data_IF_139496606813
#
_entry.id   IF_139496606813
#
_cell.length_a   1.000
_cell.length_b   1.000
_cell.length_c   1.000
_cell.angle_alpha   90.00
_cell.angle_beta   90.00
_cell.angle_gamma   90.00
#
_symmetry.space_group_name_H-M   'P 1'
#
loop_
_entity.id
_entity.type
_entity.pdbx_description
1 polymer ?
#
# COMPACT_ATOMS: atom_id res chain seq x y z
N UNK A 1 7.88 -39.99 -14.89
CA UNK A 1 7.05 -40.47 -15.68
C UNK A 1 7.76 -42.01 -15.94
N UNK A 2 8.68 -42.39 -16.54
CA UNK A 2 9.69 -43.58 -17.15
C UNK A 2 9.32 -44.69 -15.58
N UNK A 3 10.10 -44.36 -14.56
CA UNK A 3 9.69 -45.61 -13.36
C UNK A 3 8.48 -46.12 -13.32
N UNK A 4 7.37 -45.32 -13.18
CA UNK A 4 5.81 -45.63 -13.37
C UNK A 4 5.44 -46.67 -13.88
N UNK A 5 5.89 -46.05 -15.32
CA UNK A 5 5.70 -46.71 -16.39
C UNK A 5 6.15 -48.19 -16.59
N UNK A 6 7.30 -48.09 -16.49
CA UNK A 6 7.79 -49.80 -15.48
C UNK A 6 7.42 -50.41 -14.63
N UNK A 7 7.08 -50.02 -13.43
CA UNK A 7 6.67 -50.95 -12.70
C UNK A 7 5.16 -51.11 -13.08
N UNK A 8 4.52 -50.78 -14.17
CA UNK A 8 2.98 -51.30 -14.53
C UNK A 8 3.39 -52.21 -15.89
N UNK A 9 4.47 -51.94 -16.88
CA UNK A 9 4.87 -52.97 -17.41
C UNK A 9 5.00 -54.22 -16.96
N UNK A 10 5.98 -54.37 -15.76
CA UNK A 10 6.35 -54.99 -15.15
C UNK A 10 5.44 -56.18 -14.19
N UNK A 11 4.34 -55.52 -13.90
CA UNK A 11 2.75 -56.00 -13.32
C UNK A 11 2.10 -57.04 -14.00
N UNK A 12 2.41 -56.26 -15.72
CA UNK A 12 1.58 -57.04 -16.80
C UNK A 12 2.16 -57.84 -17.14
N UNK A 13 3.69 -58.18 -17.30
CA UNK A 13 4.16 -59.44 -17.38
C UNK A 13 3.95 -60.57 -16.63
N UNK A 14 4.21 -60.10 -15.05
CA UNK A 14 3.65 -61.28 -14.40
C UNK A 14 2.56 -62.04 -14.02
N UNK A 15 1.39 -61.22 -14.39
CA UNK A 15 -0.19 -61.76 -15.04
C UNK A 15 0.00 -62.24 -15.71
N UNK A 16 0.56 -61.90 -17.37
CA UNK A 16 0.61 -62.43 -18.55
C UNK A 16 1.85 -62.33 -18.97
N UNK A 17 2.54 -63.42 -18.78
CA UNK A 17 3.89 -63.81 -18.90
C UNK A 17 3.93 -64.08 -20.45
N UNK A 18 2.92 -63.70 -21.71
CA UNK A 18 3.32 -63.84 -22.89
C UNK A 18 3.79 -65.56 -23.25
N UNK A 19 3.90 -65.57 -24.73
CA UNK A 19 4.35 -67.06 -25.15
C UNK A 19 5.97 -66.71 -25.57
N UNK A 20 6.37 -65.77 -25.93
CA UNK A 20 8.25 -65.73 -26.27
C UNK A 20 9.37 -66.28 -25.78
N UNK A 21 9.38 -66.31 -23.89
CA UNK A 21 10.22 -67.21 -23.51
C UNK A 21 9.49 -67.99 -22.47
N UNK A 22 10.38 -69.01 -21.72
CA UNK A 22 9.66 -69.60 -20.50
C UNK A 22 8.96 -68.82 -19.19
N UNK A 23 7.93 -69.31 -19.29
CA UNK A 23 7.03 -68.35 -18.19
C UNK A 23 7.89 -68.05 -17.07
N UNK A 24 9.05 -68.94 -16.05
CA UNK A 24 9.67 -68.63 -15.01
C UNK A 24 10.32 -67.82 -15.49
N UNK A 25 11.14 -67.56 -16.65
CA UNK A 25 11.99 -66.63 -17.05
C UNK A 25 11.70 -64.83 -16.98
N UNK A 26 10.51 -65.48 -17.77
CA UNK A 26 9.64 -64.04 -17.97
C UNK A 26 8.62 -63.38 -16.47
N UNK A 27 8.44 -64.23 -15.97
CA UNK A 27 8.54 -63.74 -14.67
C UNK A 27 9.24 -63.17 -13.38
N UNK A 28 10.49 -64.00 -13.65
CA UNK A 28 11.68 -63.45 -12.47
C UNK A 28 12.46 -61.88 -13.45
N UNK A 29 12.85 -61.82 -14.93
CA UNK A 29 12.66 -60.52 -15.24
C UNK A 29 11.77 -59.30 -15.14
N UNK A 30 10.14 -59.60 -15.20
CA UNK A 30 8.96 -58.92 -15.11
C UNK A 30 9.01 -58.58 -13.29
N UNK A 31 9.73 -59.44 -12.37
CA UNK A 31 10.10 -58.98 -11.14
C UNK A 31 10.60 -58.04 -10.79
N UNK A 32 12.35 -58.14 -12.04
CA UNK A 32 13.07 -57.37 -11.74
C UNK A 32 12.53 -56.06 -11.92
N UNK A 33 12.27 -55.62 -13.44
CA UNK A 33 11.47 -54.64 -14.10
C UNK A 33 10.45 -53.78 -12.83
N UNK A 34 9.73 -54.45 -12.33
CA UNK A 34 8.94 -54.02 -11.03
C UNK A 34 9.64 -53.40 -10.07
N UNK A 35 11.07 -54.01 -9.72
CA UNK A 35 11.34 -53.20 -8.57
C UNK A 35 12.07 -52.37 -8.61
N UNK A 36 12.73 -52.32 -10.03
CA UNK A 36 13.58 -51.43 -10.49
C UNK A 36 12.62 -49.69 -10.96
N UNK A 37 11.30 -50.11 -11.71
CA UNK A 37 10.48 -49.34 -11.60
C UNK A 37 9.88 -48.63 -10.15
N UNK A 38 9.52 -49.25 -9.32
CA UNK A 38 9.30 -48.73 -7.97
C UNK A 38 10.05 -48.05 -7.22
N UNK A 39 11.79 -48.59 -7.10
CA UNK A 39 12.83 -47.61 -6.91
C UNK A 39 13.33 -46.16 -7.00
N UNK A 40 12.70 -46.05 -8.83
CA UNK A 40 13.10 -45.09 -9.48
C UNK A 40 11.74 -44.27 -9.35
N UNK A 41 10.60 -44.72 -9.80
CA UNK A 41 9.44 -43.91 -8.70
C UNK A 41 9.12 -43.13 -7.67
N UNK A 42 9.56 -44.32 -6.57
CA UNK A 42 10.06 -43.59 -4.78
C UNK A 42 11.51 -42.44 -4.98
N UNK A 43 12.42 -42.68 -6.18
CA UNK A 43 13.35 -41.66 -5.85
C UNK A 43 13.04 -39.85 -6.84
N UNK A 44 12.13 -40.43 -8.09
CA UNK A 44 11.54 -39.28 -8.18
C UNK A 44 10.57 -38.31 -7.30
N UNK A 45 9.93 -39.25 -6.71
CA UNK A 45 8.96 -38.63 -5.65
C UNK A 45 9.60 -37.94 -4.48
N UNK A 46 10.27 -38.76 -4.20
CA UNK A 46 11.31 -37.96 -3.12
C UNK A 46 11.98 -36.47 -3.59
N UNK A 47 12.36 -36.72 -4.61
CA UNK A 47 13.30 -35.71 -5.35
C UNK A 47 12.37 -34.09 -5.45
N UNK A 48 11.17 -34.32 -5.79
CA UNK A 48 9.85 -33.48 -5.94
C UNK A 48 9.49 -32.88 -4.51
N UNK A 49 9.46 -34.02 -3.51
CA UNK A 49 8.79 -33.36 -2.46
C UNK A 49 10.42 -32.57 -1.80
N UNK A 50 11.62 -32.83 -2.05
CA UNK A 50 12.11 -31.51 -1.63
C UNK A 50 12.65 -30.31 -2.23
N UNK A 51 12.05 -30.43 -3.47
CA UNK A 51 12.19 -29.04 -4.27
C UNK A 51 10.94 -28.48 -3.66
N UNK A 52 9.73 -29.15 -3.59
CA UNK A 52 8.20 -28.75 -2.73
C UNK A 52 8.39 -27.51 -1.68
N UNK A 53 9.94 -28.64 -0.61
CA UNK A 53 9.90 -27.29 0.55
C UNK A 53 11.01 -26.57 0.31
N UNK A 54 11.76 -26.73 -0.69
CA UNK A 54 12.87 -26.20 -0.87
C UNK A 54 12.10 -24.57 -1.59
N UNK A 55 11.25 -24.44 -2.55
CA UNK A 55 10.27 -23.85 -3.03
C UNK A 55 9.47 -23.09 -1.86
N UNK A 56 8.73 -23.50 -1.24
CA UNK A 56 8.29 -23.27 0.32
C UNK A 56 8.63 -22.28 0.78
N UNK A 57 9.87 -22.65 1.36
CA UNK A 57 11.11 -22.20 2.45
C UNK A 57 11.14 -20.56 1.71
N UNK A 58 11.55 -20.75 0.09
CA UNK A 58 12.30 -19.29 -0.57
C UNK A 58 10.48 -18.83 -0.52
N UNK A 59 9.63 -19.35 -0.70
CA UNK A 59 8.53 -17.96 -0.97
C UNK A 59 8.08 -17.44 0.36
N UNK A 60 8.46 -18.75 1.29
CA UNK A 60 8.06 -17.78 2.72
C UNK A 60 9.24 -16.51 3.61
N UNK A 61 10.20 -16.73 2.42
CA UNK A 61 11.20 -15.85 3.41
C UNK A 61 11.10 -14.36 2.41
N UNK A 62 10.72 -14.79 0.39
CA UNK A 62 10.55 -13.64 0.23
C UNK A 62 8.92 -12.97 0.67
N UNK A 63 8.39 -13.77 1.29
CA UNK A 63 7.05 -13.29 2.30
C UNK A 63 7.71 -12.20 2.83
N UNK A 64 8.37 -12.43 3.87
CA UNK A 64 8.93 -11.67 5.28
C UNK A 64 9.50 -10.82 4.65
N UNK A 65 10.73 -10.77 3.68
CA UNK A 65 11.23 -9.53 2.69
C UNK A 65 10.01 -8.55 2.43
N UNK A 66 9.35 -8.89 2.09
CA UNK A 66 8.04 -8.08 1.33
C UNK A 66 7.75 -7.23 2.86
N UNK A 67 7.78 -7.96 3.82
CA UNK A 67 7.02 -6.51 4.95
C UNK A 67 8.24 -6.01 6.14
N UNK A 68 9.39 -6.09 4.96
CA UNK A 68 10.57 -5.11 5.63
C UNK A 68 10.80 -4.10 4.57
N UNK A 69 9.85 -3.98 2.84
CA UNK A 69 9.82 -3.08 2.13
C UNK A 69 9.23 -1.74 2.21
N UNK A 70 9.51 -1.11 1.81
CA UNK A 70 8.31 0.71 1.47
C UNK A 70 7.00 -0.10 0.85
N UNK A 71 6.13 0.58 1.69
CA UNK A 71 4.34 -0.43 1.70
C UNK A 71 3.80 0.21 0.64
N UNK A 72 4.41 -0.32 -0.71
CA UNK A 72 3.79 -0.30 -1.82
C UNK A 72 2.19 0.05 -1.97
N UNK A 73 1.87 -0.47 -1.16
CA UNK A 73 0.04 -0.31 -0.70
C UNK A 73 -0.48 1.23 -0.60
N UNK A 74 0.79 1.44 0.54
CA UNK A 74 0.22 2.47 0.98
C UNK A 74 0.73 4.37 -0.14
N UNK A 75 1.75 3.40 -1.13
CA UNK A 75 2.38 4.42 -2.13
C UNK A 75 1.77 4.57 -2.86
N UNK A 76 0.73 3.37 -3.26
CA UNK A 76 -0.40 3.32 -4.07
C UNK A 76 -1.47 4.22 -4.11
N UNK A 77 -2.10 4.23 -2.81
CA UNK A 77 -3.29 4.77 -2.35
C UNK A 77 -2.97 6.23 -2.20
N UNK A 78 -1.93 6.49 -1.86
CA UNK A 78 -1.36 7.93 -1.84
C UNK A 78 -1.61 8.40 -3.02
N UNK A 79 -0.78 7.76 -4.24
CA UNK A 79 -0.91 8.02 -6.08
C UNK A 79 -2.31 8.44 -6.51
N UNK A 80 -2.95 7.13 -6.39
CA UNK A 80 -4.78 7.00 -6.47
C UNK A 80 -5.25 7.95 -6.31
N UNK A 81 -5.37 8.67 -4.61
CA UNK A 81 -6.27 9.62 -4.39
C UNK A 81 -5.50 10.88 -3.88
N UNK A 82 -5.08 11.53 -4.78
CA UNK A 82 -4.17 12.96 -4.59
C UNK A 82 -5.26 13.72 -4.04
N UNK A 83 -6.28 13.75 -3.99
CA UNK A 83 -7.21 14.86 -3.74
C UNK A 83 -7.66 14.81 -1.86
N UNK A 84 -7.84 13.60 -1.12
CA UNK A 84 -7.89 12.90 0.01
C UNK A 84 -6.82 13.60 0.92
N UNK A 85 -5.57 13.26 0.52
CA UNK A 85 -4.42 13.98 1.18
C UNK A 85 -4.44 15.18 0.59
N UNK A 86 -5.09 15.76 -0.19
CA UNK A 86 -4.71 17.62 -0.38
C UNK A 86 -5.78 17.93 0.71
N UNK A 87 -6.67 17.40 1.16
CA UNK A 87 -7.90 17.71 2.21
C UNK A 87 -7.41 17.28 3.74
N UNK A 88 -6.14 16.38 3.71
CA UNK A 88 -5.60 16.46 5.09
C UNK A 88 -4.78 17.54 5.12
N UNK A 89 -3.88 18.41 4.19
CA UNK A 89 -3.28 18.88 4.86
C UNK A 89 -4.01 20.59 5.12
N UNK A 90 -5.20 20.50 4.14
CA UNK A 90 -6.48 21.81 4.83
C UNK A 90 -7.03 21.45 5.82
N UNK A 91 -7.24 20.40 6.75
CA UNK A 91 -7.42 20.22 8.02
C UNK A 91 -6.42 20.57 9.11
N UNK A 92 -5.24 20.16 8.51
CA UNK A 92 -3.84 20.41 9.46
C UNK A 92 -3.83 21.73 9.59
N UNK A 93 -4.22 22.94 8.54
CA UNK A 93 -4.32 23.76 8.06
C UNK A 93 -5.35 24.89 9.39
N UNK A 94 -6.49 24.08 8.89
CA UNK A 94 -7.58 24.00 9.89
C UNK A 94 -7.77 24.27 11.85
N UNK A 95 -6.81 23.10 11.44
CA UNK A 95 -6.40 22.84 13.43
C UNK A 95 -5.54 23.52 13.67
N UNK A 96 -4.59 23.70 12.69
CA UNK A 96 -3.41 25.01 13.19
C UNK A 96 -3.97 26.18 13.57
N UNK A 97 -4.68 26.74 12.54
CA UNK A 97 -5.68 27.67 13.01
C UNK A 97 -6.73 28.34 14.47
N UNK A 98 -7.14 26.94 15.20
CA UNK A 98 -7.98 26.43 15.62
C UNK A 98 -8.16 27.39 17.12
N UNK A 99 -7.07 28.19 17.60
CA UNK A 99 -6.57 28.37 18.58
C UNK A 99 -6.46 30.17 18.20
N UNK A 100 -6.43 30.23 16.86
CA UNK A 100 -5.80 31.83 16.60
C UNK A 100 -4.71 32.01 16.37
N UNK A 101 -3.85 31.70 16.16
CA UNK A 101 -2.42 31.76 16.18
C UNK A 101 -1.62 30.37 16.08
N UNK A 102 -0.66 30.53 14.71
CA UNK A 102 -0.06 29.58 14.49
C UNK A 102 1.72 29.81 15.20
N UNK A 103 2.04 28.36 15.63
CA UNK A 103 3.57 28.33 16.43
C UNK A 103 4.38 28.24 15.45
N UNK A 104 5.97 28.56 15.51
CA UNK A 104 7.04 27.80 14.76
C UNK A 104 6.61 26.61 14.28
N UNK A 105 6.60 26.01 15.36
CA UNK A 105 6.52 24.42 15.40
C UNK A 105 5.27 23.90 14.47
N UNK A 106 4.25 24.36 14.18
CA UNK A 106 3.36 24.01 13.61
C UNK A 106 3.30 24.32 11.83
N UNK A 107 3.97 25.63 11.95
CA UNK A 107 4.63 25.93 10.25
C UNK A 107 5.59 25.32 9.87
N UNK A 108 6.71 24.28 10.86
CA UNK A 108 7.64 23.74 10.48
C UNK A 108 6.77 22.34 10.01
N UNK A 109 5.71 21.76 10.84
CA UNK A 109 5.38 20.68 10.71
C UNK A 109 4.63 20.71 9.04
N UNK A 110 3.74 21.94 8.99
CA UNK A 110 2.48 22.28 7.82
C UNK A 110 3.70 22.15 6.92
N UNK A 111 5.11 22.64 6.51
CA UNK A 111 5.88 22.46 5.74
C UNK A 111 6.53 21.26 5.50
N UNK A 112 6.82 20.61 6.44
CA UNK A 112 7.11 19.24 5.99
C UNK A 112 5.82 18.44 5.52
N UNK A 113 4.89 19.00 5.78
CA UNK A 113 3.31 17.79 4.97
C UNK A 113 3.62 18.40 3.48
N UNK A 114 3.42 19.57 3.48
CA UNK A 114 3.67 20.17 1.96
C UNK A 114 4.80 19.52 0.98
N UNK A 115 6.05 19.64 1.49
CA UNK A 115 6.90 18.93 1.19
C UNK A 115 6.76 17.45 0.34
N UNK A 116 6.10 16.24 1.43
CA UNK A 116 5.44 15.06 1.49
C UNK A 116 4.64 14.90 -0.03
N UNK A 117 3.55 16.14 -0.02
CA UNK A 117 2.67 15.98 -1.32
C UNK A 117 3.18 16.60 -2.11
N UNK A 118 4.24 17.11 -2.56
CA UNK A 118 4.57 18.31 -3.48
C UNK A 118 4.01 19.29 -3.99
N UNK A 119 3.42 20.28 -2.96
CA UNK A 119 2.55 21.36 -2.75
C UNK A 119 3.57 22.33 -3.00
N UNK A 120 2.94 23.60 -4.06
CA UNK A 120 4.02 24.54 -4.35
C UNK A 120 3.58 25.40 -2.66
N UNK A 121 4.80 26.66 -2.75
CA UNK A 121 4.77 27.31 -1.32
C UNK A 121 3.31 28.54 -2.16
N UNK A 122 3.16 29.25 -3.23
CA UNK A 122 2.11 29.45 -3.41
C UNK A 122 0.73 28.62 -3.22
N UNK A 123 0.72 27.78 -3.70
CA UNK A 123 -0.54 26.64 -3.14
C UNK A 123 -0.99 26.39 -1.90
N UNK A 124 0.64 26.24 -0.91
CA UNK A 124 0.09 26.38 0.54
C UNK A 124 -0.68 27.73 1.34
N UNK A 125 0.17 28.51 0.51
CA UNK A 125 0.05 30.02 0.85
C UNK A 125 -1.65 30.31 0.63
N UNK A 126 -1.97 30.18 -0.36
CA UNK A 126 -3.42 29.93 -0.23
C UNK A 126 -3.97 29.20 0.34
N UNK A 127 -3.68 28.08 1.01
CA UNK A 127 -4.61 27.04 1.60
C UNK A 127 -4.70 27.50 3.02
N UNK A 128 -3.29 28.35 3.33
CA UNK A 128 -3.24 28.98 4.71
C UNK A 128 -4.28 30.33 5.17
N UNK A 129 -4.09 30.62 3.80
CA UNK A 129 -5.16 32.16 3.92
C UNK A 129 -6.75 31.67 3.84
N UNK A 130 -7.09 30.26 3.37
CA UNK A 130 -8.37 29.78 3.46
C UNK A 130 -8.60 29.44 4.15
N UNK A 131 -7.74 29.03 5.34
CA UNK A 131 -8.19 28.19 6.68
C UNK A 131 -7.75 29.41 7.62
N UNK A 132 -7.44 30.44 8.03
CA UNK A 132 -7.57 31.35 8.74
C UNK A 132 -8.69 32.03 8.32
N UNK A 133 -9.24 32.43 7.07
CA UNK A 133 -10.69 32.88 6.72
C UNK A 133 -11.68 32.05 7.26
N UNK A 134 -11.88 30.68 7.14
CA UNK A 134 -12.72 29.90 7.47
C UNK A 134 -12.56 29.48 9.39
N UNK A 135 -11.59 29.47 9.88
CA UNK A 135 -11.30 29.35 11.76
C UNK A 135 -11.92 30.58 12.10
N UNK A 136 -11.42 31.90 11.63
CA UNK A 136 -12.14 33.13 12.25
C UNK A 136 -13.65 33.89 11.89
N UNK A 137 -14.11 32.71 10.92
CA UNK A 137 -15.17 32.59 10.60
C UNK A 137 -16.54 31.69 11.54
N UNK A 138 -15.67 31.18 12.31
CA UNK A 138 -16.41 29.88 13.00
C UNK A 138 -17.31 30.37 13.61
N UNK A 139 -16.62 31.25 14.95
CA UNK A 139 -17.89 32.16 15.95
C UNK A 139 -18.47 32.84 15.21
N UNK A 140 -18.10 33.32 13.96
CA UNK A 140 -19.29 34.23 13.85
C UNK A 140 -19.35 35.86 13.73
N UNK A 141 -17.62 35.95 14.63
CA UNK A 141 -17.76 37.41 15.22
C UNK A 141 -15.92 37.71 14.66
N UNK A 142 -15.35 38.22 14.00
CA UNK A 142 -13.99 38.06 13.71
C UNK A 142 -13.44 39.32 14.73
N UNK A 143 -12.53 39.30 15.70
CA UNK A 143 -12.12 39.94 16.35
C UNK A 143 -10.76 40.90 15.64
N UNK A 144 -10.13 41.71 16.55
CA UNK A 144 -8.95 42.64 15.94
C UNK A 144 -7.82 41.91 15.64
N UNK A 145 -7.11 40.52 16.84
CA UNK A 145 -6.02 39.63 16.41
C UNK A 145 -6.49 39.15 15.27
N UNK A 146 -7.53 38.26 14.99
CA UNK A 146 -8.12 37.59 14.13
C UNK A 146 -7.69 37.93 12.36
N UNK A 147 -8.08 39.22 12.53
CA UNK A 147 -7.83 40.21 11.29
C UNK A 147 -6.41 40.71 11.08
N UNK A 148 -5.83 41.14 12.46
CA UNK A 148 -3.61 41.10 12.01
C UNK A 148 -3.22 39.47 11.90
N UNK A 149 -3.87 38.62 11.68
CA UNK A 149 -3.30 36.99 11.29
C UNK A 149 -3.58 37.24 10.28
N UNK A 150 -4.87 37.09 10.02
CA UNK A 150 -5.31 36.87 8.54
C UNK A 150 -4.45 38.23 7.29
N UNK A 151 -4.15 39.10 7.25
CA UNK A 151 -3.23 40.45 6.49
C UNK A 151 -2.40 39.89 6.73
N UNK A 152 -1.59 39.12 8.09
CA UNK A 152 0.04 38.58 7.35
C UNK A 152 0.21 37.28 6.53
N UNK A 153 -1.07 36.22 7.20
CA UNK A 153 -1.13 35.16 6.09
C UNK A 153 -1.35 36.05 4.63
N UNK A 154 -2.12 36.91 4.63
CA UNK A 154 -2.43 37.14 3.28
C UNK A 154 -1.51 37.85 2.06
N UNK A 155 -0.83 38.97 3.41
CA UNK A 155 0.78 39.44 2.95
C UNK A 155 2.00 38.27 2.28
N UNK A 156 2.01 36.81 3.25
CA UNK A 156 2.85 36.52 2.59
C UNK A 156 2.35 34.96 2.08
N UNK A 157 0.88 35.33 1.12
CA UNK A 157 0.60 35.00 -0.13
C UNK A 157 0.35 35.95 -1.31
N UNK A 158 1.14 36.91 -0.86
CA UNK A 158 0.72 38.00 -2.27
C UNK A 158 -0.58 38.40 -2.09
N UNK A 159 -1.59 37.96 -1.60
CA UNK A 159 -2.86 37.97 -1.62
C UNK A 159 -3.36 39.03 -1.29
N UNK A 160 -4.50 39.83 -1.99
CA UNK A 160 -5.01 41.54 -1.20
C UNK A 160 -5.56 41.22 -0.15
N UNK A 161 -4.87 41.66 1.40
CA UNK A 161 -5.10 41.77 2.54
C UNK A 161 -6.44 42.07 2.99
N UNK A 162 -7.38 43.55 2.53
CA UNK A 162 -8.39 43.73 2.76
C UNK A 162 -9.33 43.19 2.22
N UNK A 163 -9.05 42.79 1.11
CA UNK A 163 -10.30 41.57 0.13
C UNK A 163 -9.96 40.05 1.45
N UNK A 164 -9.64 39.90 1.67
CA UNK A 164 -9.55 38.59 2.27
C UNK A 164 -9.90 38.63 3.97
N UNK A 165 -9.77 39.87 4.69
CA UNK A 165 -10.63 40.31 6.00
C UNK A 165 -11.91 40.58 5.51
N UNK A 166 -12.60 40.82 4.34
CA UNK A 166 -13.71 41.40 4.03
C UNK A 166 -14.41 40.17 3.47
N UNK A 167 -14.18 39.05 3.24
CA UNK A 167 -14.54 37.95 2.45
C UNK A 167 -14.68 37.17 3.77
N UNK A 168 -14.00 36.73 4.86
CA UNK A 168 -13.76 36.42 6.12
C UNK A 168 -14.93 36.82 6.79
N UNK A 169 -15.35 38.01 6.91
CA UNK A 169 -16.48 39.06 7.57
C UNK A 169 -17.46 38.55 7.17
N UNK A 170 -17.96 38.24 5.43
CA UNK A 170 -19.24 38.09 4.64
C UNK A 170 -18.96 36.62 5.26
N UNK A 171 -18.34 35.91 5.28
CA UNK A 171 -18.35 34.32 5.81
C UNK A 171 -19.16 34.66 7.55
N UNK A 172 -18.78 35.09 8.56
CA UNK A 172 -19.04 34.81 9.23
C UNK A 172 -20.40 35.63 9.80
N UNK A 173 -20.85 36.85 8.81
CA UNK A 173 -22.61 37.36 8.95
C UNK A 173 -23.65 36.15 8.25
N UNK A 174 -22.96 35.78 7.30
CA UNK A 174 -24.02 34.48 6.50
C UNK A 174 -23.97 33.55 7.50
N UNK A 175 -23.04 33.12 8.31
CA UNK A 175 -23.23 32.12 9.38
C UNK A 175 -24.14 32.32 10.26
N UNK A 176 -23.86 33.85 10.80
CA UNK A 176 -24.57 34.22 12.03
C UNK A 176 -26.06 34.59 11.49
N UNK A 177 -26.52 34.17 10.00
CA UNK A 177 -27.68 34.60 9.64
C UNK A 177 -28.49 33.12 10.01
N UNK A 178 -27.82 32.17 9.95
CA UNK A 178 -28.42 30.91 9.77
C UNK A 178 -28.54 30.08 10.75
N UNK A 179 -28.05 30.64 12.30
CA UNK A 179 -28.24 30.11 13.88
C UNK A 179 -29.61 31.11 14.10
#
# INVERSE_FOLDING_TARGET
MCGAAMAVLGIFHLIEPGDLVDENIMRWFAAAVVAAGAVWAGHGLKDMAVKEVRRSIAILDMSQAIDSGPNHGLIRDVLLNPQAYREFLIEAYETAWSDGVITQAELNELKSFQTALGISDEEAARMNVEAAMKSAAEDGTITETEKSSIKKAAEDADMDADEAVETAQKKAKGKKSKK
#
